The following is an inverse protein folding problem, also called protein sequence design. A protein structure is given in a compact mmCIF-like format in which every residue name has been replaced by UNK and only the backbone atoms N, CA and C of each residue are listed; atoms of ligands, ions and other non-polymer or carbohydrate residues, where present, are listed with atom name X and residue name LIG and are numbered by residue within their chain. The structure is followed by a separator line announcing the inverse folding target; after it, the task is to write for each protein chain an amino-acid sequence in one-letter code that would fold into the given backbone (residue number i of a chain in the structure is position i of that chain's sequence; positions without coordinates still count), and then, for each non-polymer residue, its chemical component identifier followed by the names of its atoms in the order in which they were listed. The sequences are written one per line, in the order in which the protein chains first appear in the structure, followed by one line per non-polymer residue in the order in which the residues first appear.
data_IF_960962076815
#
_entry.id   IF_960962076815
#
_cell.length_a   1.000
_cell.length_b   1.000
_cell.length_c   1.000
_cell.angle_alpha   90.00
_cell.angle_beta   90.00
_cell.angle_gamma   90.00
#
_symmetry.space_group_name_H-M   'P 1'
#
loop_
_entity.id
_entity.type
_entity.pdbx_description
1 polymer ?
#
# COMPACT_ATOMS: atom_id res chain seq x y z
N UNK A 1 -3.19 14.45 -41.28
CA UNK A 1 -2.84 12.92 -40.57
C UNK A 1 -1.71 13.60 -39.27
N UNK A 2 -2.00 14.12 -38.14
CA UNK A 2 -1.04 14.49 -37.07
C UNK A 2 -1.35 13.77 -35.90
N UNK A 3 0.01 13.19 -35.83
CA UNK A 3 -0.20 12.31 -34.47
C UNK A 3 0.22 13.11 -33.33
N UNK A 4 -0.83 12.84 -32.11
CA UNK A 4 -1.16 13.54 -31.15
C UNK A 4 -0.28 13.12 -29.47
N UNK A 5 1.57 12.79 -29.84
CA UNK A 5 2.17 12.49 -28.93
C UNK A 5 1.43 12.53 -27.07
N UNK A 6 0.86 11.53 -26.61
CA UNK A 6 0.51 11.12 -25.09
C UNK A 6 1.54 11.29 -24.24
N UNK A 7 2.06 12.05 -23.81
CA UNK A 7 3.12 11.77 -22.77
C UNK A 7 2.78 11.33 -21.39
N UNK A 8 2.84 9.83 -21.32
CA UNK A 8 2.63 9.38 -20.22
C UNK A 8 4.17 9.92 -18.91
N UNK A 9 3.42 9.94 -18.11
CA UNK A 9 4.12 10.22 -16.68
C UNK A 9 3.87 9.25 -16.26
N UNK A 10 4.94 8.40 -15.76
CA UNK A 10 5.09 6.71 -15.16
C UNK A 10 5.02 7.29 -13.26
N UNK A 11 3.75 6.92 -12.77
CA UNK A 11 4.73 7.39 -11.28
C UNK A 11 5.55 6.21 -10.47
N UNK A 12 6.70 7.02 -9.91
CA UNK A 12 7.86 6.64 -9.31
C UNK A 12 7.33 5.76 -8.19
N UNK A 13 7.60 4.58 -8.86
CA UNK A 13 6.99 3.48 -7.63
C UNK A 13 8.51 3.57 -6.73
N UNK A 14 8.89 3.86 -5.62
CA UNK A 14 9.70 3.49 -4.68
C UNK A 14 9.90 1.60 -4.60
N UNK A 15 10.58 0.69 -5.10
CA UNK A 15 10.74 -0.64 -4.96
C UNK A 15 11.40 -0.78 -3.79
N UNK A 16 10.87 -1.49 -2.59
CA UNK A 16 12.37 -1.44 -1.36
C UNK A 16 13.11 -3.07 -2.06
N UNK A 17 13.56 -3.53 -2.89
CA UNK A 17 14.73 -4.12 -3.51
C UNK A 17 15.66 -3.54 -4.10
N UNK A 18 16.61 -2.56 -4.66
CA UNK A 18 17.03 -1.78 -5.44
C UNK A 18 17.96 -0.96 -4.45
N UNK A 19 18.41 -1.20 -3.85
CA UNK A 19 19.86 -0.70 -2.72
C UNK A 19 20.65 -1.59 -2.28
N UNK A 20 20.71 -2.88 -3.14
CA UNK A 20 22.19 -3.85 -3.09
C UNK A 20 23.37 -3.69 -4.38
N UNK A 21 23.49 -2.84 -4.47
CA UNK A 21 24.95 -2.86 -5.22
C UNK A 21 25.08 -1.39 -6.84
N UNK A 22 25.55 -0.41 -5.33
CA UNK A 22 26.19 0.59 -6.11
C UNK A 22 27.56 1.05 -5.27
N UNK A 23 28.78 1.08 -5.94
CA UNK A 23 30.02 0.94 -5.24
C UNK A 23 30.41 1.96 -5.46
N UNK A 24 31.68 2.68 -4.34
CA UNK A 24 32.03 3.81 -4.26
C UNK A 24 32.59 4.80 -4.80
N UNK A 25 32.69 4.37 -6.86
CA UNK A 25 33.39 4.51 -8.04
C UNK A 25 32.05 5.55 -8.36
N UNK A 26 30.76 5.79 -7.98
CA UNK A 26 29.55 5.59 -8.87
C UNK A 26 29.41 7.23 -8.44
N UNK A 27 29.67 7.39 -6.70
CA UNK A 27 29.65 9.25 -5.87
C UNK A 27 30.22 9.85 -7.22
N UNK A 28 31.74 9.58 -7.49
CA UNK A 28 32.47 10.79 -7.98
C UNK A 28 32.15 11.15 -9.66
N UNK A 29 31.52 10.72 -10.49
CA UNK A 29 31.14 11.65 -11.29
C UNK A 29 29.76 11.59 -11.67
N UNK A 30 28.77 11.95 -10.64
CA UNK A 30 27.40 13.13 -11.00
C UNK A 30 27.97 14.34 -10.53
N UNK A 31 29.11 14.94 -9.92
CA UNK A 31 29.46 16.20 -9.11
C UNK A 31 30.09 16.99 -10.10
N UNK A 32 30.08 16.90 -11.46
CA UNK A 32 30.91 17.56 -12.22
C UNK A 32 30.15 18.14 -13.89
N UNK A 33 28.99 18.11 -14.11
CA UNK A 33 28.26 18.63 -14.73
C UNK A 33 27.02 19.50 -14.90
N UNK A 34 27.17 20.35 -14.07
CA UNK A 34 26.17 21.68 -13.83
C UNK A 34 26.91 22.79 -13.18
N UNK A 35 27.76 23.75 -14.35
CA UNK A 35 27.66 25.18 -14.09
C UNK A 35 27.24 25.77 -15.20
N UNK A 36 26.29 26.81 -15.24
CA UNK A 36 26.45 28.25 -16.11
C UNK A 36 24.60 27.55 -16.99
N UNK A 37 23.74 28.41 -17.01
CA UNK A 37 23.91 29.56 -16.99
C UNK A 37 22.55 30.22 -16.23
N UNK A 38 22.71 31.77 -15.92
CA UNK A 38 22.37 32.60 -14.93
C UNK A 38 21.02 32.83 -15.14
N UNK A 39 19.83 33.27 -14.09
CA UNK A 39 19.00 34.64 -14.47
C UNK A 39 17.46 33.83 -14.12
N UNK A 40 16.97 33.88 -12.87
CA UNK A 40 15.83 34.80 -12.10
C UNK A 40 15.20 33.98 -10.94
N UNK A 41 15.83 34.69 -10.17
CA UNK A 41 15.31 34.32 -8.22
C UNK A 41 14.76 35.36 -8.32
N UNK A 42 13.04 34.76 -8.10
CA UNK A 42 11.98 35.60 -7.19
C UNK A 42 11.01 35.47 -7.09
N UNK A 43 10.54 34.05 -7.03
CA UNK A 43 8.82 33.85 -6.90
C UNK A 43 8.85 32.05 -6.46
N UNK A 44 9.88 31.30 -6.64
CA UNK A 44 9.22 29.97 -6.79
C UNK A 44 8.46 29.68 -4.75
N UNK A 45 9.52 30.15 -3.54
CA UNK A 45 9.12 29.98 -2.82
C UNK A 45 7.82 29.55 -1.81
N UNK A 46 7.03 31.06 -2.69
CA UNK A 46 5.02 31.17 -2.43
C UNK A 46 4.18 30.02 -2.97
N UNK A 47 5.08 29.61 -4.28
CA UNK A 47 4.00 28.75 -4.99
C UNK A 47 4.24 27.13 -4.30
N UNK A 48 4.89 26.76 -3.98
CA UNK A 48 5.43 25.70 -3.30
C UNK A 48 4.78 25.08 -2.25
N UNK A 49 4.59 26.45 -1.36
CA UNK A 49 3.73 26.38 0.06
C UNK A 49 2.21 26.14 -0.65
N UNK A 50 2.23 27.06 -1.28
CA UNK A 50 0.55 26.91 -1.44
C UNK A 50 0.06 25.80 -2.40
N UNK A 51 0.71 25.20 -3.00
CA UNK A 51 0.86 23.50 -3.48
C UNK A 51 0.38 22.66 -2.64
N UNK A 52 1.44 22.52 -1.72
CA UNK A 52 1.62 21.49 -0.88
C UNK A 52 0.00 21.89 0.38
N UNK A 53 -0.24 23.61 0.64
CA UNK A 53 -1.78 23.64 1.29
C UNK A 53 -2.70 22.73 0.95
N UNK A 54 -3.02 23.08 -0.56
CA UNK A 54 -3.92 22.31 -1.66
C UNK A 54 -3.87 21.10 -1.63
N UNK A 55 -2.33 20.04 -0.95
CA UNK A 55 -2.56 19.13 -0.98
C UNK A 55 -3.36 18.15 0.26
N UNK A 56 -2.84 18.72 1.17
CA UNK A 56 -3.28 18.48 2.47
C UNK A 56 -4.58 18.89 3.49
N UNK A 57 -5.46 19.53 2.27
CA UNK A 57 -6.55 20.03 2.91
C UNK A 57 -7.51 18.52 2.59
N UNK A 58 -8.04 18.53 4.17
CA UNK A 58 -8.92 17.05 4.69
C UNK A 58 -7.93 16.00 5.50
N UNK A 59 -6.69 16.62 4.94
CA UNK A 59 -5.50 15.55 6.02
C UNK A 59 -6.11 15.18 7.79
N UNK A 60 -6.41 13.55 7.35
CA UNK A 60 -7.30 12.70 8.87
C UNK A 60 -8.66 12.85 8.60
N UNK A 61 -9.41 13.89 7.98
CA UNK A 61 -10.70 14.28 7.96
C UNK A 61 -11.60 13.11 7.89
N UNK A 62 -11.29 12.59 7.05
CA UNK A 62 -12.01 11.45 6.02
C UNK A 62 -11.15 9.92 5.90
N UNK A 63 -12.65 9.34 5.44
CA UNK A 63 -11.93 7.77 5.76
C UNK A 63 -13.28 7.38 6.45
N UNK A 64 -12.63 5.96 7.05
CA UNK A 64 -13.22 4.87 7.50
C UNK A 64 -12.94 4.49 9.04
N UNK A 65 -13.22 3.81 9.68
CA UNK A 65 -12.05 2.29 10.85
C UNK A 65 -11.23 1.99 10.55
N UNK A 66 -11.43 1.53 9.16
CA UNK A 66 -10.17 1.12 8.48
C UNK A 66 -8.99 1.53 8.14
N UNK A 67 -9.38 2.67 7.00
CA UNK A 67 -8.07 3.26 6.43
C UNK A 67 -8.65 5.15 6.35
N UNK A 68 -7.35 5.94 6.69
CA UNK A 68 -8.15 7.18 6.88
C UNK A 68 -7.28 7.87 5.36
N UNK A 69 -8.77 8.21 4.36
CA UNK A 69 -8.30 8.18 3.55
C UNK A 69 -9.48 10.07 2.66
N UNK A 70 -8.96 10.35 1.55
CA UNK A 70 -9.44 11.45 0.98
C UNK A 70 -10.91 10.81 -0.45
N UNK A 71 -10.77 9.60 -0.43
CA UNK A 71 -11.48 8.99 -1.25
C UNK A 71 -12.18 7.92 -0.91
N UNK A 72 -13.39 7.64 -1.77
CA UNK A 72 -14.34 6.20 -1.71
C UNK A 72 -13.81 5.37 -3.23
N UNK A 73 -13.99 4.39 -2.96
CA UNK A 73 -13.75 3.08 -4.07
C UNK A 73 -15.14 2.98 -4.94
N UNK A 74 -14.96 2.86 -5.87
CA UNK A 74 -16.22 2.02 -6.98
C UNK A 74 -16.01 0.45 -6.90
N UNK A 75 -16.51 -0.02 -6.53
CA UNK A 75 -16.71 -1.86 -6.58
C UNK A 75 -16.89 -2.45 -7.49
N UNK A 76 -16.13 -2.64 -8.33
CA UNK A 76 -16.27 -3.21 -9.58
C UNK A 76 -16.91 -4.76 -9.66
N UNK A 77 -17.15 -5.16 -8.73
CA UNK A 77 -18.57 -6.55 -8.36
C UNK A 77 -19.39 -5.85 -8.48
N UNK A 78 -20.12 -4.97 -8.04
CA UNK A 78 -21.17 -4.30 -7.92
C UNK A 78 -21.79 -2.98 -8.31
N UNK A 79 -20.52 -2.16 -8.86
CA UNK A 79 -20.37 -0.79 -9.38
C UNK A 79 -21.13 0.26 -7.78
N UNK A 80 -21.24 -0.20 -6.71
CA UNK A 80 -21.43 0.41 -5.51
C UNK A 80 -20.36 1.49 -4.91
N UNK A 81 -20.50 2.21 -3.99
CA UNK A 81 -19.35 3.18 -3.73
C UNK A 81 -19.10 2.95 -2.28
N UNK A 82 -18.03 2.86 -1.50
CA UNK A 82 -17.78 2.53 -0.27
C UNK A 82 -16.46 3.06 0.18
N UNK A 83 -16.34 3.65 0.90
CA UNK A 83 -15.19 3.97 1.88
C UNK A 83 -14.16 3.08 2.15
N UNK A 84 -14.34 2.07 1.95
CA UNK A 84 -13.06 1.45 1.59
C UNK A 84 -13.82 -0.77 1.43
N UNK A 85 -12.75 -1.33 0.88
CA UNK A 85 -12.99 -2.57 0.47
C UNK A 85 -13.34 -3.00 1.53
N UNK A 86 -13.15 -2.79 3.16
CA UNK A 86 -13.57 -3.67 4.16
C UNK A 86 -15.04 -3.04 4.57
N UNK A 87 -15.34 -2.26 4.40
CA UNK A 87 -16.48 -1.37 4.66
C UNK A 87 -17.95 -2.18 3.68
N UNK A 88 -16.92 -2.18 2.44
CA UNK A 88 -17.84 -3.23 1.13
C UNK A 88 -18.20 -4.45 1.72
N UNK A 89 -16.88 -5.62 2.01
CA UNK A 89 -17.47 -6.69 2.36
C UNK A 89 -18.16 -6.69 3.83
N UNK A 90 -18.19 -6.08 4.52
CA UNK A 90 -18.88 -6.14 6.00
C UNK A 90 -19.96 -5.91 5.70
N UNK A 91 -20.41 -4.75 4.65
CA UNK A 91 -21.96 -4.59 3.87
C UNK A 91 -22.40 -5.65 3.51
N UNK A 92 -21.82 -6.21 2.59
CA UNK A 92 -22.19 -7.62 1.33
C UNK A 92 -22.17 -9.11 1.77
N UNK A 93 -21.41 -9.41 2.94
CA UNK A 93 -21.27 -10.15 3.80
C UNK A 93 -21.97 -10.33 4.97
N UNK A 94 -22.65 -9.14 5.26
CA UNK A 94 -23.39 -9.16 6.51
C UNK A 94 -24.55 -10.48 6.41
N UNK A 95 -25.03 -10.92 7.69
CA UNK A 95 -26.06 -11.83 7.78
C UNK A 95 -27.53 -11.84 7.18
N UNK A 96 -27.38 -10.62 6.98
CA UNK A 96 -29.19 -10.37 6.61
C UNK A 96 -28.93 -10.52 4.77
N UNK A 97 -28.16 -10.46 4.18
CA UNK A 97 -27.71 -10.29 3.11
C UNK A 97 -27.91 -11.37 2.61
N UNK A 98 -28.71 -12.14 1.64
CA UNK A 98 -29.13 -13.80 0.84
C UNK A 98 -27.68 -13.99 0.79
N UNK A 99 -27.41 -15.21 0.93
CA UNK A 99 -26.11 -15.85 0.77
C UNK A 99 -25.77 -15.66 -1.01
N UNK A 100 -26.38 -15.91 -2.05
CA UNK A 100 -26.59 -16.09 -3.26
C UNK A 100 -26.02 -14.12 -3.94
N UNK A 101 -26.22 -13.06 -3.02
CA UNK A 101 -25.18 -11.68 -3.05
C UNK A 101 -23.98 -11.48 -2.22
N UNK A 102 -23.66 -12.31 -1.14
CA UNK A 102 -22.46 -12.51 -1.13
C UNK A 102 -21.03 -12.22 -1.73
N UNK A 103 -20.29 -11.63 -1.29
CA UNK A 103 -19.41 -11.69 -2.03
C UNK A 103 -18.35 -9.96 -1.92
N UNK A 104 -16.76 -10.65 -1.82
CA UNK A 104 -15.50 -9.46 -1.38
C UNK A 104 -15.04 -8.75 -2.99
N UNK A 105 -14.84 -7.47 -2.50
CA UNK A 105 -13.93 -7.00 -3.43
C UNK A 105 -12.95 -7.02 -4.30
N UNK A 106 -12.56 -7.60 -5.79
CA UNK A 106 -11.54 -8.07 -6.27
C UNK A 106 -10.56 -7.11 -5.94
N UNK A 107 -9.37 -6.90 -5.35
CA UNK A 107 -8.41 -5.78 -4.68
C UNK A 107 -7.77 -4.68 -5.74
N UNK A 108 -7.42 -5.91 -6.73
CA UNK A 108 -6.47 -5.47 -7.63
C UNK A 108 -7.41 -5.05 -8.86
N UNK A 109 -8.55 -5.18 -9.10
CA UNK A 109 -9.68 -4.82 -9.61
C UNK A 109 -10.01 -3.36 -9.76
N UNK A 110 -10.27 -2.85 -8.87
CA UNK A 110 -10.33 -1.50 -8.66
C UNK A 110 -9.81 -0.46 -9.52
N UNK A 111 -10.47 -0.04 -10.51
CA UNK A 111 -9.86 0.95 -11.53
C UNK A 111 -10.61 2.45 -10.97
N UNK A 112 -11.80 2.63 -10.53
CA UNK A 112 -12.48 4.18 -10.25
C UNK A 112 -12.41 4.50 -8.87
N UNK A 113 -11.75 5.26 -8.78
CA UNK A 113 -12.02 6.07 -7.29
C UNK A 113 -13.17 7.71 -7.35
N UNK A 114 -13.43 8.00 -5.90
CA UNK A 114 -14.62 9.33 -6.06
C UNK A 114 -13.77 9.77 -4.75
N UNK A 115 -13.09 11.17 -5.09
CA UNK A 115 -12.63 12.09 -4.22
C UNK A 115 -13.50 12.25 -3.46
N UNK A 116 -13.40 12.82 -2.02
CA UNK A 116 -14.31 12.80 -0.97
C UNK A 116 -14.51 14.18 -0.56
N UNK A 117 -13.57 15.35 -1.16
CA UNK A 117 -13.77 16.83 -1.50
C UNK A 117 -14.58 17.31 -2.24
N UNK A 118 -14.36 17.16 -3.57
CA UNK A 118 -15.20 17.61 -4.48
C UNK A 118 -15.89 17.06 -5.19
N UNK A 119 -16.08 15.38 -4.91
CA UNK A 119 -16.79 14.12 -5.53
C UNK A 119 -16.31 13.98 -7.20
N UNK A 120 -15.03 14.39 -7.42
CA UNK A 120 -15.43 13.87 -8.53
C UNK A 120 -14.55 12.78 -8.69
N UNK A 121 -15.56 11.82 -9.55
CA UNK A 121 -14.85 10.49 -10.19
C UNK A 121 -13.71 10.52 -11.26
N UNK A 122 -12.59 9.57 -11.05
CA UNK A 122 -11.85 9.77 -11.74
C UNK A 122 -10.75 8.00 -11.53
N UNK A 123 -10.19 8.01 -12.73
CA UNK A 123 -9.42 6.74 -12.28
C UNK A 123 -8.03 6.53 -11.11
N UNK A 124 -8.12 5.62 -10.64
CA UNK A 124 -7.19 5.43 -9.49
C UNK A 124 -5.95 6.12 -9.68
N UNK A 125 -5.64 7.35 -8.88
CA UNK A 125 -4.07 7.60 -8.79
C UNK A 125 -3.88 8.94 -7.12
N UNK A 126 -3.20 8.87 -6.91
CA UNK A 126 -3.20 9.38 -5.52
C UNK A 126 -3.54 11.11 -5.65
N UNK A 127 -3.74 11.77 -6.74
CA UNK A 127 -4.33 13.01 -5.99
C UNK A 127 -5.12 13.40 -6.98
N UNK A 128 -6.23 13.70 -6.64
CA UNK A 128 -7.03 14.38 -7.59
C UNK A 128 -7.26 15.06 -8.62
N UNK A 129 -7.81 15.04 -10.17
CA UNK A 129 -7.32 15.43 -11.49
C UNK A 129 -8.18 16.85 -10.99
N UNK A 130 -9.00 17.01 -9.90
CA UNK A 130 -10.24 18.10 -10.31
C UNK A 130 -9.31 19.26 -9.19
N UNK A 131 -9.19 18.70 -8.18
CA UNK A 131 -9.24 19.64 -6.99
C UNK A 131 -7.60 19.50 -6.38
N UNK A 132 -6.40 18.31 -7.22
CA UNK A 132 -5.26 18.49 -6.63
C UNK A 132 -5.13 17.91 -5.24
N UNK A 133 -5.67 17.32 -3.92
CA UNK A 133 -5.72 17.04 -2.69
C UNK A 133 -5.31 15.79 -2.95
N UNK A 134 -3.92 15.31 -2.07
CA UNK A 134 -3.32 14.13 -2.26
C UNK A 134 -4.51 12.82 -1.16
N UNK A 135 -5.02 12.05 -2.02
CA UNK A 135 -5.99 11.20 -1.38
C UNK A 135 -5.50 10.18 -0.53
N UNK A 136 -4.20 10.07 -0.08
CA UNK A 136 -3.58 9.20 0.72
C UNK A 136 -2.38 9.50 0.61
N UNK A 137 -1.97 10.14 1.84
CA UNK A 137 0.22 9.77 2.47
C UNK A 137 0.40 9.01 2.11
N UNK A 138 0.01 7.40 1.99
CA UNK A 138 0.56 6.04 1.16
C UNK A 138 -0.36 6.00 0.42
N UNK A 139 -0.06 5.98 -0.48
CA UNK A 139 -0.90 4.91 -1.85
C UNK A 139 0.18 4.12 -2.47
N UNK A 140 -0.30 2.77 -2.60
CA UNK A 140 -0.12 1.87 -3.21
C UNK A 140 -0.94 1.21 -4.02
N UNK A 141 -0.13 1.86 -5.73
CA UNK A 141 -0.78 1.61 -6.88
C UNK A 141 -0.89 0.03 -7.64
N UNK A 142 -0.24 -0.98 -6.84
CA UNK A 142 -0.69 -1.99 -7.02
C UNK A 142 -2.14 -2.51 -6.36
N UNK A 143 -2.12 -2.15 -5.08
CA UNK A 143 -3.17 -2.91 -4.12
C UNK A 143 -4.33 -1.81 -4.44
N UNK A 144 -4.44 -0.75 -4.49
CA UNK A 144 -5.09 0.43 -4.47
C UNK A 144 -5.54 0.56 -3.44
N UNK A 145 -4.44 1.17 -2.39
CA UNK A 145 -4.81 1.16 -1.13
C UNK A 145 -4.21 2.81 -1.19
N UNK A 146 -5.11 3.31 -0.72
CA UNK A 146 -5.02 5.30 0.45
C UNK A 146 -5.21 4.88 1.78
N UNK A 147 -4.08 5.15 2.48
CA UNK A 147 -4.23 5.56 3.65
C UNK A 147 -3.28 7.16 3.97
N UNK A 148 -4.01 7.76 5.15
CA UNK A 148 -3.02 8.97 5.71
C UNK A 148 -2.37 8.61 6.30
N UNK A 149 -2.86 7.48 7.73
CA UNK A 149 -2.26 7.19 8.72
C UNK A 149 -1.28 6.35 8.73
N UNK A 150 0.08 7.20 8.32
CA UNK A 150 1.65 6.95 7.92
C UNK A 150 2.43 6.21 8.89
N UNK A 151 1.64 6.31 10.28
CA UNK A 151 2.22 5.71 11.53
C UNK A 151 2.16 4.35 11.15
N UNK A 152 1.39 3.59 10.93
CA UNK A 152 1.20 2.28 10.86
C UNK A 152 2.47 1.45 9.87
N UNK A 153 3.36 2.61 9.21
CA UNK A 153 4.25 2.35 8.25
C UNK A 153 4.29 0.91 7.39
N UNK A 154 2.92 1.30 6.55
CA UNK A 154 2.62 0.70 5.42
C UNK A 154 3.84 0.65 4.37
N UNK A 155 3.77 -0.83 3.98
CA UNK A 155 4.72 -1.05 2.59
C UNK A 155 4.17 -2.06 2.15
N UNK A 156 4.50 -2.48 0.60
CA UNK A 156 4.20 -3.37 -0.52
C UNK A 156 4.80 -3.94 -0.38
N UNK A 157 5.09 -5.21 -0.52
CA UNK A 157 5.57 -6.52 -0.36
C UNK A 157 5.00 -6.66 -2.18
N UNK A 158 6.34 -7.25 -2.83
CA UNK A 158 6.13 -7.57 -4.26
C UNK A 158 6.09 -9.12 -4.44
N UNK A 159 6.83 -10.03 -3.58
CA UNK A 159 6.91 -11.48 -3.25
C UNK A 159 5.29 -11.75 -3.04
N UNK A 160 4.78 -11.22 -1.88
CA UNK A 160 3.38 -11.41 -1.25
C UNK A 160 2.15 -10.92 -2.08
N UNK A 161 2.68 -9.76 -3.15
CA UNK A 161 1.63 -8.52 -4.07
C UNK A 161 -0.03 -8.08 -3.07
N UNK A 162 0.76 -7.78 -1.76
CA UNK A 162 -0.43 -7.08 -1.01
C UNK A 162 0.47 -6.35 0.08
N UNK A 163 -0.45 -5.25 0.56
CA UNK A 163 0.32 -4.39 1.28
C UNK A 163 0.44 -4.95 2.84
N UNK A 164 1.51 -4.80 3.73
CA UNK A 164 1.56 -5.24 4.90
C UNK A 164 2.41 -3.97 6.09
N UNK A 165 2.21 -4.07 6.86
CA UNK A 165 2.10 -2.88 8.39
C UNK A 165 3.60 -3.30 8.68
N UNK A 166 4.32 -2.17 10.12
CA UNK A 166 5.47 -2.24 10.59
C UNK A 166 6.42 -1.92 10.05
N UNK A 167 7.14 -1.57 8.70
CA UNK A 167 8.08 -1.07 8.05
C UNK A 167 8.66 -2.06 7.05
N UNK A 168 9.16 -1.99 6.06
CA UNK A 168 10.00 -2.39 5.52
C UNK A 168 11.16 -3.22 5.75
N UNK A 169 11.71 -2.59 6.57
CA UNK A 169 12.78 -2.43 7.10
C UNK A 169 12.96 -3.94 8.08
N UNK A 170 11.88 -3.81 8.93
CA UNK A 170 11.38 -4.71 9.76
C UNK A 170 11.07 -6.15 9.44
N UNK A 171 10.65 -5.91 7.97
CA UNK A 171 10.83 -7.86 7.65
C UNK A 171 10.88 -8.03 5.89
N UNK A 172 11.09 -9.45 6.24
CA UNK A 172 11.16 -10.32 5.00
C UNK A 172 10.72 -11.05 4.05
N UNK A 173 10.62 -11.22 3.17
CA UNK A 173 9.57 -11.99 2.02
C UNK A 173 10.73 -13.22 2.28
N UNK A 174 10.60 -14.76 2.76
CA UNK A 174 10.56 -15.92 2.30
C UNK A 174 9.76 -16.92 0.87
N UNK A 175 10.78 -16.93 -0.26
CA UNK A 175 10.40 -16.94 -1.32
C UNK A 175 10.51 -18.58 -1.26
N UNK A 176 11.27 -19.59 -0.49
CA UNK A 176 11.09 -20.50 -0.09
C UNK A 176 9.32 -21.02 0.89
N UNK A 177 8.81 -20.28 1.70
CA UNK A 177 7.71 -20.16 2.43
C UNK A 177 6.52 -19.72 1.75
N UNK A 178 6.46 -18.73 0.70
CA UNK A 178 6.00 -17.55 0.34
C UNK A 178 5.15 -16.63 1.11
N UNK A 179 5.63 -16.55 2.66
CA UNK A 179 5.68 -15.89 3.71
C UNK A 179 6.74 -14.20 4.29
N UNK A 180 6.18 -13.26 4.95
CA UNK A 180 7.16 -12.37 5.01
C UNK A 180 7.17 -12.38 6.67
N UNK A 181 8.51 -12.18 7.33
CA UNK A 181 8.85 -12.59 8.53
C UNK A 181 9.39 -11.33 8.95
N UNK A 182 9.67 -11.49 10.68
CA UNK A 182 10.19 -10.43 11.02
C UNK A 182 11.43 -10.69 10.96
N UNK A 183 12.67 -9.74 10.85
CA UNK A 183 14.14 -9.73 10.47
C UNK A 183 14.77 -10.18 11.81
N UNK A 184 13.80 -9.99 12.95
CA UNK A 184 14.53 -10.67 13.94
C UNK A 184 14.57 -12.06 14.34
N UNK A 185 13.94 -12.51 13.16
CA UNK A 185 14.26 -14.32 13.16
C UNK A 185 14.91 -14.78 12.13
N UNK A 186 15.83 -13.70 11.50
CA UNK A 186 16.79 -13.86 10.22
C UNK A 186 18.24 -14.74 11.12
N UNK A 187 17.91 -14.39 12.82
CA UNK A 187 19.14 -14.78 13.77
C UNK A 187 18.56 -15.83 14.23
N UNK A 188 17.70 -16.51 14.62
CA UNK A 188 16.96 -17.71 15.14
C UNK A 188 17.11 -18.67 13.68
N UNK A 189 18.33 -19.36 13.54
CA UNK A 189 18.99 -20.04 12.36
C UNK A 189 18.44 -21.69 13.07
N UNK A 190 17.16 -21.95 14.07
CA UNK A 190 17.21 -23.36 14.44
C UNK A 190 15.49 -23.61 14.46
N UNK A 191 14.54 -23.07 14.39
CA UNK A 191 13.29 -23.04 14.05
C UNK A 191 13.14 -23.70 12.56
N UNK A 192 13.84 -23.78 11.37
CA UNK A 192 13.25 -23.85 10.19
C UNK A 192 13.63 -25.35 9.86
N UNK A 193 14.06 -26.42 10.31
CA UNK A 193 13.92 -28.23 10.12
C UNK A 193 12.73 -28.62 10.39
N UNK A 194 11.80 -28.02 10.89
CA UNK A 194 10.49 -28.68 11.45
C UNK A 194 9.22 -28.48 10.67
N UNK A 195 9.01 -28.17 10.25
CA UNK A 195 8.15 -27.32 8.98
C UNK A 195 8.02 -28.15 7.43
N UNK A 196 8.80 -29.41 7.51
CA UNK A 196 8.81 -30.31 6.40
C UNK A 196 8.85 -31.42 6.94
N UNK A 197 7.52 -32.10 7.31
CA UNK A 197 7.22 -33.37 6.82
C UNK A 197 5.51 -33.84 7.46
N UNK A 198 5.76 -34.71 6.32
CA UNK A 198 3.55 -35.43 6.45
C UNK A 198 3.38 -35.54 7.93
N UNK A 199 2.12 -35.23 7.64
CA UNK A 199 1.28 -36.16 8.59
C UNK A 199 0.95 -35.57 10.48
N UNK A 200 0.24 -36.32 11.23
CA UNK A 200 -1.24 -35.47 11.84
C UNK A 200 -1.21 -35.21 13.25
N UNK A 201 0.01 -35.00 13.91
CA UNK A 201 0.17 -35.39 14.88
C UNK A 201 1.59 -34.70 16.17
N UNK A 202 1.90 -33.23 15.57
CA UNK A 202 3.14 -32.94 15.67
C UNK A 202 2.42 -31.58 17.04
N UNK A 203 1.85 -32.55 18.26
CA UNK A 203 1.06 -31.65 19.33
C UNK A 203 1.94 -31.20 20.45
N UNK A 204 3.56 -31.23 20.50
CA UNK A 204 4.43 -31.11 21.31
C UNK A 204 5.66 -29.55 21.19
N UNK A 205 5.50 -28.98 20.29
CA UNK A 205 6.34 -27.84 20.08
C UNK A 205 5.72 -26.71 20.01
N UNK A 206 4.28 -26.25 20.62
CA UNK A 206 3.68 -25.01 20.61
C UNK A 206 3.91 -24.52 22.36
N UNK A 207 5.15 -25.11 22.71
CA UNK A 207 4.82 -24.85 24.24
C UNK A 207 6.10 -23.76 24.65
N UNK A 208 6.81 -23.80 23.87
CA UNK A 208 8.32 -22.78 24.48
C UNK A 208 8.73 -21.72 24.26
N UNK A 209 7.92 -21.02 22.63
CA UNK A 209 7.61 -19.61 21.99
C UNK A 209 6.28 -18.99 23.17
N UNK A 210 6.60 -18.43 24.09
CA UNK A 210 6.26 -17.28 25.04
C UNK A 210 5.82 -16.28 23.97
N UNK A 211 4.79 -15.60 23.76
CA UNK A 211 4.09 -14.13 23.43
C UNK A 211 4.05 -14.44 21.68
N UNK A 212 3.70 -15.70 20.65
CA UNK A 212 3.33 -15.64 19.87
C UNK A 212 2.26 -16.35 19.50
N UNK A 213 0.61 -16.21 19.37
CA UNK A 213 -0.35 -17.36 18.89
C UNK A 213 -0.56 -16.70 17.57
N UNK A 214 0.32 -17.89 16.84
CA UNK A 214 -0.24 -17.69 15.15
C UNK A 214 -0.88 -19.23 15.12
N UNK A 215 -2.04 -19.18 14.50
CA UNK A 215 -2.98 -20.10 14.13
C UNK A 215 -2.54 -20.83 12.75
N UNK A 216 -2.13 -22.20 12.81
CA UNK A 216 -1.55 -22.93 12.08
C UNK A 216 -2.34 -23.39 10.68
N UNK A 217 -3.16 -22.53 10.43
CA UNK A 217 -3.33 -22.45 8.64
C UNK A 217 -3.43 -21.18 8.09
N UNK A 218 -2.57 -20.21 8.64
CA UNK A 218 -2.96 -19.00 7.58
C UNK A 218 -4.21 -18.12 7.78
N UNK A 219 -5.10 -18.76 8.31
CA UNK A 219 -6.14 -17.72 8.23
C UNK A 219 -6.52 -17.05 9.29
N UNK A 220 -6.19 -15.49 9.46
CA UNK A 220 -6.38 -14.75 10.77
C UNK A 220 -7.90 -14.66 10.44
N UNK A 221 -8.47 -14.93 12.23
CA UNK A 221 -9.52 -15.08 12.62
C UNK A 221 -9.80 -13.51 13.30
N UNK A 222 -10.78 -12.93 13.01
CA UNK A 222 -11.56 -11.93 13.39
C UNK A 222 -12.73 -12.07 14.28
N UNK A 223 -12.70 -12.31 15.31
CA UNK A 223 -13.84 -12.03 16.19
C UNK A 223 -14.60 -11.65 15.94
N UNK A 224 -16.22 -11.88 15.72
CA UNK A 224 -17.36 -11.33 15.99
C UNK A 224 -17.62 -10.84 17.51
#
# INVERSE_FOLDING_TARGET
MGEVAVMHSEPLQFDCNDMKHITEKDVYNLLSNEEHILGEESSQSSNDKKINDLRERGYMKYGCQHYRRRCRIRAPCCDEIFDCRHCHNEAKNNITIDQKHRHDIPRHQVKQVICSLCETEQEVQQNCINCGVCMGKYFCGTCKLFDDDVSKQQYHCSGCGICRTGGCENFFHCHKCGCCYSTQLKTATLAWKSMHHDCPFALSICLICDDVTVLLCGHTYIEL
#
